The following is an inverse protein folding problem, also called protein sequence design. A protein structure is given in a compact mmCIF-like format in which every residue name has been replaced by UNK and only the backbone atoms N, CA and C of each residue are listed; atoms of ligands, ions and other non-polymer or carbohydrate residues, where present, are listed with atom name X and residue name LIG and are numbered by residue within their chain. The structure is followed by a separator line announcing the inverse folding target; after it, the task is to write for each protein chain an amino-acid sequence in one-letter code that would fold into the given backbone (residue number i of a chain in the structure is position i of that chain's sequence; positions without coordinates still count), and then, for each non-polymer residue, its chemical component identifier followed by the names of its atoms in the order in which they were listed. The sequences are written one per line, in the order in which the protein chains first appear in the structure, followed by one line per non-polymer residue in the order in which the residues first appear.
data_IF_739138648753
#
_entry.id   IF_739138648753
#
_cell.length_a   1.000
_cell.length_b   1.000
_cell.length_c   1.000
_cell.angle_alpha   90.00
_cell.angle_beta   90.00
_cell.angle_gamma   90.00
#
_symmetry.space_group_name_H-M   'P 1'
#
loop_
_entity.id
_entity.type
_entity.pdbx_description
1 polymer ?
#
# COMPACT_ATOMS: atom_id res chain seq x y z
N UNK A 1 -3.55 14.33 15.55
CA UNK A 1 -2.09 14.17 16.74
C UNK A 1 -1.22 14.99 16.68
N UNK A 2 -0.25 15.66 17.90
CA UNK A 2 0.68 16.29 17.60
C UNK A 2 1.77 14.97 17.03
N UNK A 3 2.53 15.54 16.77
CA UNK A 3 3.69 14.85 16.53
C UNK A 3 5.06 14.76 17.56
N UNK A 4 5.71 13.72 18.08
CA UNK A 4 6.39 13.68 19.32
C UNK A 4 7.72 13.63 18.90
N UNK A 5 8.87 14.24 19.61
CA UNK A 5 9.90 14.32 19.13
C UNK A 5 10.99 13.94 20.21
N UNK A 6 11.62 13.15 19.94
CA UNK A 6 12.93 13.34 21.16
C UNK A 6 14.14 13.99 20.93
N UNK A 7 14.67 14.83 21.28
CA UNK A 7 15.81 15.63 21.56
C UNK A 7 17.26 15.03 22.42
N UNK A 8 17.89 14.66 22.10
CA UNK A 8 19.04 14.46 22.39
C UNK A 8 20.38 15.41 22.07
N UNK A 9 20.66 15.91 23.57
CA UNK A 9 22.09 16.30 23.17
C UNK A 9 22.96 16.40 24.61
N UNK A 10 23.90 16.70 25.10
CA UNK A 10 24.53 16.40 25.72
C UNK A 10 24.51 18.23 26.78
N UNK A 11 24.79 19.10 25.94
CA UNK A 11 24.75 20.92 26.47
C UNK A 11 23.07 20.91 26.80
N UNK A 12 22.65 21.00 28.24
CA UNK A 12 21.85 21.65 28.28
C UNK A 12 20.78 23.18 28.03
N UNK A 13 21.99 23.38 27.31
CA UNK A 13 21.21 24.63 26.58
C UNK A 13 20.53 24.32 25.33
N UNK A 14 21.14 23.55 24.44
CA UNK A 14 21.02 22.91 23.22
C UNK A 14 19.89 22.44 23.21
N UNK A 15 19.45 21.95 24.50
CA UNK A 15 18.18 20.90 24.62
C UNK A 15 16.70 21.88 24.80
N UNK A 16 16.96 22.51 25.69
CA UNK A 16 16.21 23.58 25.90
C UNK A 16 15.86 24.42 25.08
N UNK A 17 17.09 25.16 23.67
CA UNK A 17 16.64 25.44 23.28
C UNK A 17 15.61 25.16 22.10
N UNK A 18 15.76 24.46 21.39
CA UNK A 18 15.49 22.81 20.66
C UNK A 18 13.89 22.84 21.31
N UNK A 19 14.02 21.99 22.36
CA UNK A 19 12.49 22.06 23.37
C UNK A 19 11.80 23.27 22.92
N UNK A 20 12.26 24.53 23.20
CA UNK A 20 11.12 25.67 22.88
C UNK A 20 10.93 26.11 21.83
N UNK A 21 11.70 25.96 21.08
CA UNK A 21 11.35 25.79 19.14
C UNK A 21 10.49 24.80 18.56
N UNK A 22 10.42 23.57 19.04
CA UNK A 22 9.53 23.00 18.77
C UNK A 22 8.20 22.88 19.09
N UNK A 23 8.50 23.09 20.32
CA UNK A 23 7.05 23.79 21.17
C UNK A 23 5.96 24.52 20.70
N UNK A 24 7.02 25.62 20.39
CA UNK A 24 6.20 26.82 19.59
C UNK A 24 5.33 26.41 17.67
N UNK A 25 6.29 25.74 17.58
CA UNK A 25 5.72 24.78 16.68
C UNK A 25 4.49 23.53 16.41
N UNK A 26 4.04 23.58 17.80
CA UNK A 26 3.04 22.54 18.42
C UNK A 26 3.29 21.11 18.23
N UNK A 27 4.76 20.89 18.67
CA UNK A 27 5.52 19.35 18.76
C UNK A 27 5.08 19.18 20.22
N UNK A 28 4.84 17.77 20.41
CA UNK A 28 5.13 17.06 22.04
C UNK A 28 6.77 16.53 22.10
N UNK A 29 7.28 17.49 22.91
CA UNK A 29 9.06 17.24 23.20
C UNK A 29 9.25 16.39 24.25
N UNK A 30 9.83 15.55 23.90
CA UNK A 30 10.71 14.61 24.90
C UNK A 30 12.13 15.10 24.82
N UNK A 31 12.90 15.22 26.03
CA UNK A 31 14.61 15.48 26.21
C UNK A 31 15.21 14.26 26.80
N UNK A 32 16.52 13.91 26.52
CA UNK A 32 17.71 13.51 26.96
C UNK A 32 18.94 13.79 26.61
N UNK A 33 20.05 13.88 27.64
CA UNK A 33 21.30 13.99 27.48
C UNK A 33 22.26 13.04 27.69
N UNK A 34 21.94 11.70 26.69
CA UNK A 34 22.94 10.36 26.70
C UNK A 34 22.06 9.83 25.76
N UNK A 35 23.18 8.67 24.89
CA UNK A 35 22.99 7.90 23.75
C UNK A 35 22.10 6.76 24.81
N UNK A 36 22.29 6.92 25.79
CA UNK A 36 21.74 5.18 26.87
C UNK A 36 20.09 5.37 27.25
N UNK A 37 20.27 6.69 27.41
CA UNK A 37 18.82 7.53 28.11
C UNK A 37 17.89 7.14 26.50
N UNK A 38 18.53 7.85 25.57
CA UNK A 38 17.98 8.00 24.26
C UNK A 38 17.45 6.61 23.67
N UNK A 39 17.99 5.31 23.60
CA UNK A 39 17.56 4.39 23.31
C UNK A 39 16.52 3.62 24.00
N UNK A 40 16.92 3.75 25.79
CA UNK A 40 15.73 3.95 26.29
C UNK A 40 14.03 4.56 26.40
N UNK A 41 14.36 5.73 25.97
CA UNK A 41 13.06 6.39 26.02
C UNK A 41 12.65 6.65 24.79
N UNK A 42 13.56 6.40 23.32
CA UNK A 42 12.57 5.96 22.12
C UNK A 42 11.99 4.29 22.00
N UNK A 43 12.49 3.35 22.58
CA UNK A 43 11.72 1.80 22.83
C UNK A 43 10.53 2.21 23.91
N UNK A 44 10.72 3.05 24.74
CA UNK A 44 9.25 3.04 25.94
C UNK A 44 8.57 3.85 25.16
N UNK A 45 8.60 5.04 24.17
CA UNK A 45 7.91 6.34 24.38
C UNK A 45 7.27 6.37 22.72
N UNK A 46 7.89 5.58 22.24
CA UNK A 46 7.99 5.52 20.76
C UNK A 46 8.02 6.89 19.94
N UNK A 47 8.76 7.46 20.12
CA UNK A 47 8.41 9.00 19.21
C UNK A 47 8.43 8.78 17.85
N UNK A 48 7.63 10.03 16.94
CA UNK A 48 7.70 10.14 15.50
C UNK A 48 9.15 10.51 14.98
N UNK A 49 10.47 11.25 15.80
CA UNK A 49 11.16 11.68 15.13
C UNK A 49 12.32 11.47 16.81
N UNK A 50 14.06 11.24 16.01
CA UNK A 50 14.92 11.49 17.45
C UNK A 50 15.57 12.54 16.34
N UNK A 51 15.89 14.14 17.23
CA UNK A 51 17.22 14.84 17.19
C UNK A 51 17.91 14.53 17.84
N UNK A 52 19.20 13.80 17.07
CA UNK A 52 20.42 13.66 17.56
C UNK A 52 21.56 14.38 18.20
N UNK A 53 22.01 14.87 18.94
CA UNK A 53 23.38 15.42 18.56
C UNK A 53 24.85 14.02 18.49
N UNK A 54 25.28 14.77 17.87
CA UNK A 54 26.79 13.63 17.37
C UNK A 54 28.08 14.01 18.51
N UNK A 55 28.20 14.74 18.71
CA UNK A 55 29.22 14.77 19.52
C UNK A 55 28.51 14.81 21.18
N UNK A 56 28.63 13.74 21.43
CA UNK A 56 28.07 13.39 22.64
C UNK A 56 29.15 12.69 24.13
N UNK A 57 29.26 12.49 25.18
CA UNK A 57 30.56 11.64 26.23
C UNK A 57 29.65 10.81 26.08
N UNK A 58 31.02 9.37 26.16
CA UNK A 58 30.87 8.07 26.01
C UNK A 58 29.93 7.06 24.69
N UNK A 59 28.60 7.40 24.61
CA UNK A 59 28.40 7.03 23.12
C UNK A 59 28.23 7.76 22.36
N UNK A 60 28.36 8.55 21.15
CA UNK A 60 28.21 9.27 20.30
C UNK A 60 27.16 8.84 19.54
N UNK A 61 26.38 10.25 18.80
CA UNK A 61 25.35 9.88 18.12
C UNK A 61 25.50 9.12 17.06
N UNK A 62 26.40 8.31 16.72
CA UNK A 62 26.62 7.96 15.26
C UNK A 62 26.15 6.14 15.80
N UNK A 63 26.86 5.93 17.14
CA UNK A 63 26.92 4.79 17.42
C UNK A 63 25.17 4.29 18.34
N UNK A 64 24.65 5.47 18.66
CA UNK A 64 23.65 5.58 19.13
C UNK A 64 22.67 5.56 18.23
N UNK A 65 22.73 5.95 17.18
CA UNK A 65 21.74 5.61 15.55
C UNK A 65 21.92 4.65 15.30
N UNK A 66 22.96 3.67 15.24
CA UNK A 66 23.42 2.52 15.03
C UNK A 66 22.77 1.66 15.71
N UNK A 67 22.54 1.31 16.92
CA UNK A 67 21.84 1.08 17.68
C UNK A 67 20.05 1.10 17.98
N UNK A 68 20.09 2.11 17.63
CA UNK A 68 18.03 2.76 17.28
C UNK A 68 17.94 1.96 15.95
N UNK A 69 18.69 2.35 15.00
CA UNK A 69 18.61 1.18 13.74
C UNK A 69 18.65 -0.48 13.47
N UNK A 70 19.42 -0.68 14.76
CA UNK A 70 19.49 -2.71 14.46
C UNK A 70 18.16 -3.21 15.54
N UNK A 71 17.63 -2.20 16.31
CA UNK A 71 16.48 -2.81 17.44
C UNK A 71 14.76 -2.53 16.05
N UNK A 72 14.56 -3.66 16.28
CA UNK A 72 13.17 -3.96 15.82
C UNK A 72 12.67 -3.29 16.11
N UNK A 73 12.32 -2.65 17.34
CA UNK A 73 11.15 -1.56 17.89
C UNK A 73 11.80 -0.38 17.51
N UNK A 74 12.71 -0.26 17.17
CA UNK A 74 13.33 1.58 16.97
C UNK A 74 13.74 1.99 15.28
N UNK A 75 14.06 0.59 14.87
CA UNK A 75 14.36 1.16 13.71
C UNK A 75 13.48 1.64 12.56
N UNK A 76 12.11 1.77 13.14
CA UNK A 76 11.71 2.60 11.80
C UNK A 76 11.10 4.56 12.31
N UNK A 77 12.31 4.11 13.42
CA UNK A 77 11.78 5.96 13.67
C UNK A 77 13.04 6.56 12.93
N UNK A 78 12.70 7.46 12.55
CA UNK A 78 13.41 8.39 12.10
C UNK A 78 14.54 9.29 12.82
N UNK A 79 15.92 9.29 12.41
CA UNK A 79 17.24 9.97 13.16
C UNK A 79 17.42 10.78 12.16
N UNK A 80 17.91 12.42 12.81
CA UNK A 80 18.01 12.91 12.26
C UNK A 80 19.61 13.37 12.96
N UNK A 81 20.68 13.66 12.40
CA UNK A 81 21.62 14.22 12.92
C UNK A 81 22.05 15.68 13.20
N UNK A 82 22.03 15.89 14.65
CA UNK A 82 22.06 17.47 14.79
C UNK A 82 23.50 17.58 15.13
N UNK A 83 24.58 18.54 14.37
CA UNK A 83 26.09 18.15 14.37
C UNK A 83 26.87 19.18 14.30
N UNK A 84 27.74 19.94 14.99
CA UNK A 84 28.58 20.94 14.32
C UNK A 84 30.04 20.62 13.42
N UNK A 85 29.64 19.14 13.10
CA UNK A 85 30.61 18.76 11.92
C UNK A 85 30.57 18.67 10.74
N UNK A 86 30.38 19.87 10.06
CA UNK A 86 30.39 20.22 8.29
C UNK A 86 31.08 19.62 7.56
N UNK A 87 31.58 18.55 7.63
CA UNK A 87 32.76 17.61 6.84
C UNK A 87 32.16 16.69 6.06
N UNK A 88 32.47 16.37 5.25
CA UNK A 88 32.08 15.43 4.04
C UNK A 88 31.96 13.78 4.35
N UNK A 89 33.17 13.82 5.43
CA UNK A 89 33.31 12.16 6.03
C UNK A 89 32.05 12.08 7.39
N UNK A 90 31.78 13.02 7.91
CA UNK A 90 31.03 12.82 9.27
C UNK A 90 29.26 13.10 8.38
N UNK A 91 28.93 13.47 7.29
CA UNK A 91 27.66 12.77 6.71
C UNK A 91 27.91 12.16 6.28
N UNK A 92 28.82 11.54 5.60
CA UNK A 92 29.19 10.13 5.22
C UNK A 92 28.80 9.05 6.42
N UNK A 93 29.22 9.16 7.34
CA UNK A 93 29.75 8.22 8.42
C UNK A 93 27.84 8.42 9.09
N UNK A 94 27.56 9.49 9.15
CA UNK A 94 25.94 9.89 9.91
C UNK A 94 25.00 8.57 8.93
N UNK A 95 24.92 8.92 7.69
CA UNK A 95 24.33 7.89 6.44
C UNK A 95 24.96 6.37 6.57
N UNK A 96 25.58 6.44 7.01
CA UNK A 96 26.17 5.01 7.29
C UNK A 96 25.65 4.07 8.14
N UNK A 97 25.78 4.79 9.38
CA UNK A 97 25.30 4.80 10.33
C UNK A 97 23.48 4.68 10.48
N UNK A 98 23.43 4.64 9.40
CA UNK A 98 21.48 4.75 9.10
C UNK A 98 20.60 5.93 9.51
N UNK A 99 21.45 7.24 9.88
CA UNK A 99 20.36 8.34 10.29
C UNK A 99 20.16 8.65 8.84
N UNK A 100 18.63 9.25 8.90
CA UNK A 100 17.65 9.80 7.88
C UNK A 100 17.87 10.39 7.27
N UNK A 101 18.41 11.62 8.17
CA UNK A 101 18.99 12.71 7.25
C UNK A 101 20.14 13.46 8.86
N UNK A 102 20.56 14.70 8.39
CA UNK A 102 21.63 15.72 9.37
C UNK A 102 21.10 16.85 8.88
N UNK A 103 21.43 17.68 10.25
CA UNK A 103 21.39 19.28 10.39
C UNK A 103 22.59 19.69 10.64
N UNK A 104 23.29 20.57 10.26
CA UNK A 104 24.46 21.43 10.92
C UNK A 104 24.44 22.29 11.85
N UNK A 105 25.01 22.50 13.17
CA UNK A 105 24.64 23.67 13.52
C UNK A 105 25.83 24.75 13.06
N UNK A 106 25.53 26.29 13.16
CA UNK A 106 24.44 27.06 13.75
C UNK A 106 23.03 26.35 12.92
N UNK A 107 21.96 25.80 14.10
CA UNK A 107 20.46 25.28 13.27
C UNK A 107 20.04 26.72 12.50
N UNK A 108 19.55 26.47 11.21
CA UNK A 108 18.42 27.15 10.24
C UNK A 108 17.10 26.39 10.80
N UNK A 109 16.46 27.37 11.46
CA UNK A 109 14.77 27.03 12.23
C UNK A 109 14.00 26.88 10.69
N UNK A 110 14.10 27.42 9.72
CA UNK A 110 13.66 26.89 8.63
C UNK A 110 13.98 25.66 7.97
N UNK A 111 15.07 25.29 7.63
CA UNK A 111 15.36 24.03 7.01
C UNK A 111 14.89 22.77 8.24
N UNK A 112 14.93 23.27 9.73
CA UNK A 112 14.92 22.25 10.76
C UNK A 112 13.88 21.83 10.55
N UNK A 113 12.89 23.07 10.54
CA UNK A 113 11.26 22.67 10.66
C UNK A 113 10.79 21.87 9.60
N UNK A 114 11.51 21.89 8.19
CA UNK A 114 10.45 21.60 7.23
C UNK A 114 11.09 20.35 7.07
N UNK A 115 12.49 19.57 7.57
CA UNK A 115 12.91 18.49 7.74
C UNK A 115 12.26 17.94 8.53
N UNK A 116 12.08 18.15 9.76
CA UNK A 116 11.01 17.54 10.95
C UNK A 116 9.68 17.28 10.42
N UNK A 117 9.06 18.56 9.66
CA UNK A 117 7.58 18.41 8.91
C UNK A 117 7.41 17.10 7.93
N UNK A 118 8.80 16.71 7.07
CA UNK A 118 9.00 16.14 5.93
C UNK A 118 8.63 14.52 6.59
N UNK A 119 9.90 14.44 7.73
CA UNK A 119 10.44 13.07 8.23
C UNK A 119 8.97 12.67 9.15
N UNK A 120 8.09 13.38 10.22
CA UNK A 120 6.81 13.34 10.70
C UNK A 120 5.50 13.01 9.80
N UNK A 121 5.64 13.88 8.78
CA UNK A 121 4.58 12.96 7.44
C UNK A 121 4.82 11.39 7.29
N UNK A 122 6.26 10.59 7.11
CA UNK A 122 6.59 9.91 6.37
C UNK A 122 6.35 9.12 7.11
N UNK A 123 6.76 9.37 8.70
CA UNK A 123 6.61 8.26 9.79
C UNK A 123 5.04 7.48 10.05
N UNK A 124 4.00 8.95 9.64
CA UNK A 124 2.90 8.78 10.09
C UNK A 124 2.34 7.62 8.93
N UNK A 125 2.20 7.76 7.91
CA UNK A 125 2.52 6.73 6.91
C UNK A 125 2.98 5.30 7.08
N UNK A 126 3.61 5.32 7.55
CA UNK A 126 4.73 4.14 7.56
C UNK A 126 3.87 3.10 9.02
N UNK A 127 3.68 4.14 10.14
CA UNK A 127 2.99 3.29 11.25
C UNK A 127 1.59 2.97 11.16
N UNK A 128 0.90 3.55 9.66
CA UNK A 128 -0.87 3.55 9.76
C UNK A 128 -0.51 2.59 8.69
N UNK A 129 0.58 1.93 7.98
CA UNK A 129 0.40 0.97 7.17
C UNK A 129 0.95 -0.52 8.33
N UNK A 130 1.90 -0.35 9.05
CA UNK A 130 2.34 -1.31 10.70
C UNK A 130 1.25 -1.74 10.93
N UNK A 131 0.53 -1.22 11.76
CA UNK A 131 -0.68 -1.13 12.35
C UNK A 131 -1.69 -2.04 11.57
N UNK A 132 -1.51 -1.82 10.40
CA UNK A 132 -2.88 -2.77 9.71
C UNK A 132 -1.92 -4.21 9.05
N UNK A 133 -0.40 -3.88 9.08
CA UNK A 133 0.29 -5.42 9.03
C UNK A 133 0.17 -6.04 9.87
N UNK A 134 0.04 -5.90 10.86
CA UNK A 134 0.01 -6.71 12.63
C UNK A 134 -1.19 -7.53 12.54
N UNK A 135 -2.39 -6.37 12.62
CA UNK A 135 -3.49 -6.75 12.40
C UNK A 135 -3.46 -8.07 11.44
N UNK A 136 -3.36 -7.75 10.11
CA UNK A 136 -3.29 -9.03 9.14
C UNK A 136 -2.27 -10.28 9.48
N UNK A 137 -1.30 -9.96 10.17
CA UNK A 137 -0.67 -10.94 10.79
C UNK A 137 -1.47 -12.04 11.84
N UNK A 138 -2.29 -11.34 12.73
CA UNK A 138 -2.99 -12.09 12.97
C UNK A 138 -4.09 -12.83 12.62
N UNK A 139 -4.45 -12.81 11.44
CA UNK A 139 -5.24 -13.10 10.24
C UNK A 139 -4.46 -14.63 9.62
N UNK A 140 -3.04 -14.72 10.25
CA UNK A 140 -2.46 -15.76 9.23
C UNK A 140 -2.00 -15.78 8.00
N UNK A 141 -1.57 -14.85 7.75
CA UNK A 141 -0.97 -14.17 6.27
C UNK A 141 0.88 -14.17 6.95
N UNK A 142 1.31 -15.27 6.44
CA UNK A 142 2.78 -14.77 6.01
C UNK A 142 3.58 -14.65 4.79
N UNK A 143 4.26 -13.87 4.55
CA UNK A 143 5.32 -13.87 3.18
C UNK A 143 6.70 -13.37 3.63
N UNK A 144 7.88 -13.86 2.78
CA UNK A 144 9.05 -13.56 3.26
C UNK A 144 9.39 -12.78 2.55
N UNK A 145 9.58 -11.62 3.23
CA UNK A 145 10.43 -10.39 2.53
C UNK A 145 11.50 -9.59 2.09
N UNK A 146 12.35 -10.68 3.17
CA UNK A 146 13.79 -10.40 3.60
C UNK A 146 14.62 -9.89 1.92
N UNK A 147 14.66 -10.47 0.91
CA UNK A 147 15.30 -10.25 -0.07
C UNK A 147 14.98 -8.73 -0.54
N UNK A 148 13.47 -8.10 -0.77
CA UNK A 148 12.95 -7.09 -1.59
C UNK A 148 13.26 -5.79 -0.58
N UNK A 149 13.75 -5.80 0.43
CA UNK A 149 14.53 -4.51 1.15
C UNK A 149 15.66 -4.00 0.77
N UNK A 150 16.16 -3.92 -0.41
CA UNK A 150 17.54 -3.97 -0.43
C UNK A 150 17.70 -2.43 -1.12
N UNK A 151 18.18 -1.85 -0.82
CA UNK A 151 18.21 -0.08 -1.48
C UNK A 151 19.23 0.00 -2.55
N UNK A 152 20.02 -1.37 -3.29
CA UNK A 152 20.12 -1.15 -4.44
C UNK A 152 19.56 -1.60 -5.57
N UNK A 153 19.95 -1.63 -6.96
CA UNK A 153 18.95 -1.40 -8.16
C UNK A 153 17.85 -1.18 -8.62
N UNK A 154 17.62 0.24 -7.84
CA UNK A 154 16.71 0.87 -8.43
C UNK A 154 16.39 2.03 -9.32
N UNK A 155 15.72 1.80 -10.10
CA UNK A 155 15.52 2.96 -11.32
C UNK A 155 15.25 4.51 -10.98
N UNK A 156 16.03 5.02 -11.18
CA UNK A 156 16.38 6.38 -10.57
C UNK A 156 16.37 7.60 -11.75
N UNK A 157 15.21 8.41 -12.05
CA UNK A 157 15.07 9.57 -12.82
C UNK A 157 16.58 10.51 -12.78
N UNK A 158 16.73 11.27 -13.44
CA UNK A 158 17.33 12.58 -13.30
C UNK A 158 16.83 13.43 -14.43
N UNK A 159 16.45 14.51 -13.94
CA UNK A 159 16.19 15.57 -14.49
C UNK A 159 16.74 17.02 -14.60
N UNK A 160 17.53 17.38 -15.35
CA UNK A 160 18.84 18.19 -15.59
C UNK A 160 18.79 18.53 -16.86
N UNK A 161 18.85 19.62 -16.87
CA UNK A 161 19.29 20.27 -18.29
C UNK A 161 20.53 20.44 -18.93
N UNK A 162 21.28 20.71 -17.78
CA UNK A 162 23.23 20.37 -17.81
C UNK A 162 22.95 18.82 -18.11
N UNK A 163 23.92 18.73 -18.92
CA UNK A 163 24.15 17.56 -19.76
C UNK A 163 25.31 16.82 -18.96
N UNK A 164 26.42 17.36 -18.49
CA UNK A 164 27.99 17.10 -18.09
C UNK A 164 27.33 17.18 -15.90
N UNK A 165 26.25 17.61 -15.58
CA UNK A 165 26.30 17.19 -14.31
C UNK A 165 25.12 15.74 -14.06
N UNK A 166 24.38 15.91 -15.49
CA UNK A 166 23.41 14.23 -15.02
C UNK A 166 24.18 13.10 -15.33
N UNK A 167 25.03 13.41 -16.04
CA UNK A 167 26.19 12.75 -16.59
C UNK A 167 26.74 12.03 -15.44
N UNK A 168 27.39 12.82 -14.97
CA UNK A 168 28.33 12.60 -13.94
C UNK A 168 27.62 12.11 -12.65
N UNK A 169 26.17 12.20 -11.67
CA UNK A 169 24.88 11.87 -11.10
C UNK A 169 24.91 10.47 -11.50
N UNK A 170 24.36 10.19 -12.78
CA UNK A 170 24.04 8.90 -13.33
C UNK A 170 25.46 7.84 -13.27
N UNK A 171 26.58 8.18 -13.74
CA UNK A 171 27.65 7.36 -13.59
C UNK A 171 27.90 7.10 -12.27
N UNK A 172 27.99 7.86 -11.09
CA UNK A 172 27.69 7.38 -9.65
C UNK A 172 27.12 6.19 -9.33
N UNK A 173 25.63 6.82 -9.75
CA UNK A 173 24.79 5.70 -9.34
C UNK A 173 24.32 4.85 -9.85
N UNK A 174 25.19 4.40 -11.27
CA UNK A 174 25.26 3.13 -12.24
C UNK A 174 25.81 1.92 -11.08
N UNK A 175 26.60 2.11 -10.36
CA UNK A 175 27.32 1.61 -9.85
C UNK A 175 26.23 0.71 -8.60
N UNK A 176 24.98 1.07 -8.00
CA UNK A 176 24.36 0.69 -7.37
C UNK A 176 22.82 0.46 -7.63
N UNK A 177 22.72 1.70 -8.80
CA UNK A 177 21.27 1.69 -9.64
C UNK A 177 20.46 1.71 -11.15
N UNK A 178 20.08 2.04 -11.65
CA UNK A 178 19.56 2.30 -13.15
C UNK A 178 19.83 3.32 -13.68
N UNK A 179 20.45 4.58 -13.20
CA UNK A 179 19.77 5.78 -13.56
C UNK A 179 19.22 6.02 -15.35
N UNK A 180 18.32 7.01 -15.65
CA UNK A 180 17.89 7.38 -16.72
C UNK A 180 17.50 8.97 -16.50
N UNK A 181 18.32 9.84 -18.11
CA UNK A 181 18.55 10.96 -17.81
C UNK A 181 17.46 11.89 -18.94
N UNK A 182 16.89 12.11 -17.82
CA UNK A 182 15.90 13.57 -19.24
C UNK A 182 16.17 14.76 -18.71
N UNK A 183 16.39 15.84 -20.23
CA UNK A 183 16.22 16.99 -20.03
C UNK A 183 15.60 18.20 -20.17
N UNK A 184 14.37 17.89 -20.11
CA UNK A 184 13.65 18.49 -20.17
C UNK A 184 12.24 18.75 -18.99
N UNK A 185 11.39 19.39 -18.45
CA UNK A 185 10.53 18.65 -17.52
C UNK A 185 8.88 17.70 -17.81
N UNK A 186 8.67 18.69 -19.18
CA UNK A 186 7.92 17.63 -19.94
C UNK A 186 8.10 16.11 -20.33
N UNK A 187 8.99 15.66 -20.48
CA UNK A 187 9.89 14.47 -20.40
C UNK A 187 9.98 13.66 -19.06
N UNK A 188 10.72 14.45 -18.13
CA UNK A 188 10.67 14.00 -17.39
C UNK A 188 9.50 13.91 -16.41
N UNK A 189 8.50 14.32 -16.62
CA UNK A 189 7.03 14.13 -15.55
C UNK A 189 6.33 12.89 -16.65
N UNK A 190 6.82 12.78 -17.90
CA UNK A 190 6.43 11.85 -18.74
C UNK A 190 6.78 10.06 -18.14
N UNK A 191 8.14 10.27 -18.18
CA UNK A 191 8.60 9.54 -17.16
C UNK A 191 8.78 9.04 -15.98
N UNK A 192 8.49 10.19 -14.87
CA UNK A 192 8.01 9.81 -13.55
C UNK A 192 6.77 8.67 -13.50
N UNK A 193 5.73 8.64 -14.58
CA UNK A 193 4.64 8.11 -14.32
C UNK A 193 5.02 6.51 -14.45
N UNK A 194 6.23 6.53 -14.63
CA UNK A 194 6.65 4.73 -15.05
C UNK A 194 7.17 4.44 -14.12
N UNK A 195 8.16 3.27 -13.85
CA UNK A 195 8.46 2.09 -12.64
C UNK A 195 9.42 2.60 -12.12
N UNK A 196 9.34 4.00 -10.99
CA UNK A 196 10.63 4.86 -10.85
C UNK A 196 10.38 4.59 -9.47
N UNK A 197 12.01 4.90 -8.79
CA UNK A 197 11.97 4.08 -7.65
C UNK A 197 12.76 5.11 -6.99
N UNK A 198 13.04 6.45 -7.82
CA UNK A 198 13.90 7.71 -7.14
C UNK A 198 14.19 8.53 -8.23
N UNK A 199 13.11 9.98 -7.79
CA UNK A 199 13.47 11.13 -8.85
C UNK A 199 14.63 12.02 -8.37
N UNK A 200 15.59 12.20 -8.98
CA UNK A 200 16.60 13.26 -9.14
C UNK A 200 16.26 14.71 -9.78
N UNK A 201 16.18 16.02 -9.25
CA UNK A 201 15.55 17.13 -10.29
C UNK A 201 16.44 18.14 -9.98
N UNK A 202 16.83 18.77 -10.74
CA UNK A 202 17.92 20.04 -10.82
C UNK A 202 16.87 21.27 -10.70
N UNK A 203 16.54 22.02 -9.58
CA UNK A 203 15.90 22.83 -8.75
C UNK A 203 16.23 24.54 -9.33
N UNK A 204 17.36 23.84 -9.98
CA UNK A 204 17.90 25.74 -10.44
C UNK A 204 18.86 25.36 -12.15
N UNK A 205 17.79 24.47 -13.01
CA UNK A 205 17.65 24.32 -14.21
C UNK A 205 17.39 25.53 -14.92
N UNK A 206 18.54 26.33 -16.13
CA UNK A 206 17.98 27.01 -16.79
C UNK A 206 17.01 27.06 -17.78
N UNK A 207 16.49 26.01 -18.20
CA UNK A 207 15.68 25.42 -19.33
C UNK A 207 14.24 25.24 -19.00
N UNK A 208 14.06 24.60 -17.60
CA UNK A 208 13.29 24.42 -17.49
C UNK A 208 13.00 24.60 -15.62
N UNK A 209 11.40 24.77 -14.91
CA UNK A 209 11.22 25.66 -13.90
C UNK A 209 11.24 23.74 -12.81
N UNK A 210 12.28 23.84 -12.40
CA UNK A 210 12.31 22.32 -11.37
C UNK A 210 11.29 22.26 -10.12
N UNK A 211 10.95 23.35 -9.50
CA UNK A 211 10.44 23.92 -8.20
C UNK A 211 8.88 23.15 -8.96
N UNK A 212 8.58 23.65 -10.44
CA UNK A 212 7.10 23.49 -10.95
C UNK A 212 6.70 21.91 -11.32
N UNK A 213 7.68 21.21 -11.54
CA UNK A 213 7.94 20.12 -12.33
C UNK A 213 7.39 19.33 -10.95
N UNK A 214 8.77 19.73 -9.93
CA UNK A 214 8.04 18.97 -8.42
C UNK A 214 6.81 19.02 -8.13
N UNK A 215 6.51 20.34 -8.05
CA UNK A 215 4.56 20.51 -8.08
C UNK A 215 4.18 19.34 -8.67
N UNK A 216 3.87 19.54 -10.14
CA UNK A 216 3.36 18.88 -10.52
C UNK A 216 3.63 17.38 -10.49
N UNK A 217 4.53 16.62 -10.28
CA UNK A 217 4.50 15.45 -9.98
C UNK A 217 4.00 14.69 -8.60
N UNK A 218 4.01 15.97 -7.47
CA UNK A 218 3.44 15.71 -6.03
C UNK A 218 1.75 16.13 -6.14
N UNK A 219 1.20 16.58 -7.54
CA UNK A 219 0.10 16.86 -7.34
C UNK A 219 -0.79 15.48 -8.36
N UNK A 220 0.08 15.06 -8.98
CA UNK A 220 -1.05 13.90 -9.61
C UNK A 220 -0.45 12.34 -9.32
N UNK A 221 -1.97 11.87 -8.82
CA UNK A 221 -1.79 10.69 -7.91
C UNK A 221 -0.72 9.24 -7.95
N UNK A 222 -0.19 8.73 -9.16
CA UNK A 222 0.31 7.98 -9.37
C UNK A 222 1.82 8.35 -9.16
N UNK A 223 1.97 9.94 -8.90
CA UNK A 223 3.69 9.82 -8.56
C UNK A 223 3.51 10.41 -7.11
N UNK A 224 2.76 11.10 -6.17
CA UNK A 224 2.39 11.94 -5.53
C UNK A 224 3.33 11.58 -4.55
N UNK A 225 4.00 9.62 -4.28
CA UNK A 225 4.67 9.49 -3.14
C UNK A 225 6.03 8.60 -3.65
N UNK A 226 6.16 9.41 -4.81
CA UNK A 226 7.60 9.29 -5.70
C UNK A 226 8.73 9.57 -4.63
N UNK A 227 9.98 9.15 -4.20
CA UNK A 227 10.89 9.97 -3.56
C UNK A 227 11.41 10.89 -4.67
N UNK A 228 11.54 12.38 -3.96
CA UNK A 228 12.34 13.29 -5.27
C UNK A 228 13.65 13.62 -4.36
N UNK A 229 14.95 13.77 -4.51
CA UNK A 229 16.17 14.54 -4.50
C UNK A 229 16.10 15.78 -4.99
N UNK A 230 16.30 16.80 -4.41
CA UNK A 230 16.26 18.10 -4.94
C UNK A 230 17.81 18.29 -5.06
N UNK A 231 18.42 18.72 -6.40
CA UNK A 231 19.61 19.22 -6.38
C UNK A 231 19.33 21.16 -6.82
N UNK A 232 19.90 21.40 -5.71
CA UNK A 232 19.92 23.21 -5.21
C UNK A 232 21.27 23.77 -4.93
N UNK A 233 21.69 24.90 -5.38
CA UNK A 233 22.75 25.92 -5.45
C UNK A 233 22.24 26.34 -3.59
N UNK A 234 24.36 26.39 -3.17
CA UNK A 234 23.79 26.82 -1.95
C UNK A 234 23.64 28.07 -1.81
N UNK A 235 23.91 28.65 -2.76
CA UNK A 235 23.59 30.33 -2.61
C UNK A 235 21.88 30.47 -2.82
N UNK A 236 21.45 29.68 -3.37
CA UNK A 236 19.53 29.95 -3.70
C UNK A 236 18.81 29.50 -2.41
N UNK A 237 18.92 29.67 -1.32
CA UNK A 237 17.94 29.71 0.02
C UNK A 237 16.16 29.67 -0.66
N UNK A 238 16.47 30.78 -1.10
CA UNK A 238 14.20 30.62 -1.27
C UNK A 238 13.94 29.23 -1.94
N UNK A 239 14.77 29.16 -3.28
CA UNK A 239 15.07 27.98 -3.94
C UNK A 239 14.72 26.26 -3.38
N UNK A 240 15.68 26.59 -2.33
CA UNK A 240 15.79 25.80 -1.14
C UNK A 240 14.55 25.21 -0.21
N UNK A 241 14.04 26.32 0.61
CA UNK A 241 12.96 26.47 1.26
C UNK A 241 11.54 25.90 0.44
N UNK A 242 11.66 26.48 -0.62
CA UNK A 242 10.41 26.29 -1.84
C UNK A 242 10.36 24.68 -2.05
N UNK A 243 11.47 23.83 -2.13
CA UNK A 243 11.78 22.35 -2.42
C UNK A 243 10.90 21.67 -1.16
N UNK A 244 11.45 22.15 0.11
CA UNK A 244 11.16 21.76 0.96
C UNK A 244 9.66 21.73 1.83
N UNK A 245 9.15 23.02 1.18
CA UNK A 245 7.75 23.24 1.39
C UNK A 245 7.28 22.35 0.34
N UNK A 246 7.24 22.05 -0.98
CA UNK A 246 6.88 21.38 -1.89
C UNK A 246 6.78 19.85 -2.09
N UNK A 247 7.61 19.00 -0.72
CA UNK A 247 7.42 18.24 -0.04
C UNK A 247 8.38 16.99 -0.51
N UNK A 248 9.90 17.71 -1.39
CA UNK A 248 10.84 16.41 -1.31
C UNK A 248 11.67 16.34 -0.32
N UNK A 249 11.83 14.61 -0.86
CA UNK A 249 12.26 13.67 0.47
C UNK A 249 13.46 14.34 1.10
N UNK A 250 14.74 15.00 -0.20
CA UNK A 250 15.74 14.95 0.57
C UNK A 250 16.55 16.24 -0.27
N UNK A 251 17.61 16.83 0.18
CA UNK A 251 18.63 17.68 -0.90
C UNK A 251 19.99 17.65 -1.07
N UNK A 252 20.38 17.56 -2.40
CA UNK A 252 21.89 17.80 -2.41
C UNK A 252 22.21 19.43 -2.98
N UNK A 253 23.19 19.47 -2.03
CA UNK A 253 24.16 21.07 -2.62
C UNK A 253 24.78 20.51 -3.64
N UNK A 254 24.99 21.49 -4.89
CA UNK A 254 25.92 21.63 -5.83
C UNK A 254 27.55 22.30 -4.58
N UNK A 255 28.05 21.65 -5.14
CA UNK A 255 29.04 20.87 -5.88
C UNK A 255 28.28 19.38 -5.26
N UNK A 256 27.43 18.37 -6.25
CA UNK A 256 26.99 17.47 -5.50
C UNK A 256 28.45 16.29 -5.24
N UNK A 257 28.08 15.78 -4.24
CA UNK A 257 29.47 14.95 -3.71
C UNK A 257 28.83 13.31 -3.91
N UNK A 258 29.76 12.85 -4.44
CA UNK A 258 29.05 11.16 -4.66
C UNK A 258 28.73 10.44 -4.21
N UNK A 259 29.40 10.73 -2.78
CA UNK A 259 29.29 9.28 -1.59
C UNK A 259 28.37 9.69 -0.95
N UNK A 260 27.82 11.22 -0.92
CA UNK A 260 26.75 11.71 0.04
C UNK A 260 25.01 11.19 -1.10
N UNK A 261 25.65 11.17 -2.43
CA UNK A 261 24.37 11.21 -3.07
C UNK A 261 24.07 9.68 -3.04
N UNK A 262 25.45 8.46 -3.57
CA UNK A 262 25.15 7.13 -2.99
C UNK A 262 24.36 6.90 -2.23
N UNK A 263 24.66 7.02 -0.93
CA UNK A 263 24.05 7.39 0.42
C UNK A 263 22.67 7.68 0.23
N UNK A 264 22.08 9.14 0.10
CA UNK A 264 20.93 9.49 0.05
C UNK A 264 19.62 8.52 -0.85
N UNK A 265 20.64 8.17 -2.17
CA UNK A 265 19.79 7.23 -3.29
C UNK A 265 19.82 6.18 -2.67
N UNK A 266 20.53 4.89 -2.08
CA UNK A 266 20.28 4.06 -1.70
C UNK A 266 19.25 4.60 -0.61
N UNK A 267 18.80 5.49 0.79
CA UNK A 267 18.07 5.55 1.55
C UNK A 267 16.93 5.65 0.80
N UNK A 268 16.60 6.57 0.34
CA UNK A 268 15.32 6.69 -0.29
C UNK A 268 14.35 5.64 -1.34
N UNK A 269 15.61 4.70 -2.20
CA UNK A 269 15.16 3.58 -2.57
C UNK A 269 14.54 2.92 -2.12
N UNK A 270 15.14 2.43 -0.74
CA UNK A 270 15.13 1.44 0.32
C UNK A 270 13.32 2.20 1.09
N UNK A 271 13.89 2.88 1.34
CA UNK A 271 12.31 3.43 2.26
C UNK A 271 11.25 3.28 0.94
N UNK A 272 11.02 4.01 -0.50
CA UNK A 272 10.30 3.81 -1.43
C UNK A 272 9.86 2.18 -1.70
N UNK A 273 10.64 1.05 -1.69
CA UNK A 273 10.47 -0.68 -1.74
C UNK A 273 9.64 -0.60 -0.60
N UNK A 274 9.87 -0.34 0.61
CA UNK A 274 9.64 -0.78 2.20
C UNK A 274 8.08 -0.07 1.78
N UNK A 275 7.83 0.76 1.24
CA UNK A 275 6.42 1.40 1.43
C UNK A 275 5.31 0.87 0.38
N UNK A 276 5.69 0.29 -1.05
CA UNK A 276 5.43 -0.54 -1.84
C UNK A 276 5.06 -1.61 -1.13
N UNK A 277 6.31 -2.33 -0.60
CA UNK A 277 6.17 -3.54 0.04
C UNK A 277 4.19 -4.11 0.92
N UNK A 278 4.40 -3.12 2.03
CA UNK A 278 3.58 -2.96 3.09
C UNK A 278 2.29 -2.58 2.04
N UNK A 279 2.06 -1.72 1.26
CA UNK A 279 1.18 -1.38 0.20
C UNK A 279 0.50 -3.02 -0.47
N UNK A 280 1.53 -3.34 -1.37
CA UNK A 280 1.29 -4.53 -1.80
C UNK A 280 0.46 -5.92 -0.70
N UNK A 281 0.98 -5.48 0.66
CA UNK A 281 0.64 -6.61 1.35
C UNK A 281 -0.33 -6.38 1.90
N UNK A 282 -0.81 -4.79 1.72
CA UNK A 282 -2.51 -4.60 2.10
C UNK A 282 -3.33 -5.09 1.37
N UNK A 283 -3.00 -4.81 0.16
CA UNK A 283 -4.56 -5.05 -1.04
C UNK A 283 -4.04 -6.11 -1.03
N UNK A 284 -2.99 -7.65 -0.90
CA UNK A 284 -3.42 -8.26 -0.93
C UNK A 284 -4.33 -8.68 0.07
N UNK A 285 -4.17 -8.63 2.08
CA UNK A 285 -4.58 -8.70 2.85
C UNK A 285 -6.23 -8.53 2.65
N UNK A 286 -6.26 -7.36 1.87
CA UNK A 286 -7.86 -7.26 2.12
C UNK A 286 -8.71 -8.09 0.81
N UNK A 287 -7.62 -8.26 -0.11
CA UNK A 287 -8.32 -9.37 -1.23
C UNK A 287 -8.77 -10.28 -0.52
N UNK A 288 -7.71 -11.11 -0.21
CA UNK A 288 -7.82 -11.98 0.54
C UNK A 288 -8.80 -12.53 1.82
N UNK A 289 -9.45 -11.51 2.47
CA UNK A 289 -10.55 -10.77 3.45
C UNK A 289 -11.52 -10.92 2.46
N UNK A 290 -11.43 -10.75 1.36
CA UNK A 290 -13.12 -10.35 0.60
C UNK A 290 -13.34 -11.36 -0.46
N UNK A 291 -12.35 -12.00 -0.77
CA UNK A 291 -12.27 -12.80 -1.91
C UNK A 291 -12.48 -14.47 -1.11
N UNK A 292 -13.02 -16.03 -2.15
CA UNK A 292 -12.53 -16.97 -2.14
C UNK A 292 -11.24 -17.82 -2.28
N UNK A 293 -10.47 -18.10 -1.96
CA UNK A 293 -9.03 -18.56 -2.71
C UNK A 293 -8.62 -19.15 -3.63
N UNK A 294 -9.77 -20.34 -4.06
CA UNK A 294 -9.87 -21.27 -5.01
C UNK A 294 -10.15 -20.53 -6.22
N UNK A 295 -11.82 -20.09 -5.98
CA UNK A 295 -12.39 -19.18 -7.07
C UNK A 295 -12.10 -17.90 -7.62
N UNK A 296 -11.39 -17.30 -6.79
CA UNK A 296 -11.51 -15.56 -6.89
C UNK A 296 -12.55 -14.79 -6.76
N UNK A 297 -13.58 -15.21 -6.63
CA UNK A 297 -15.19 -14.81 -6.48
C UNK A 297 -14.99 -14.11 -4.71
N UNK A 298 -16.00 -13.45 -4.91
CA UNK A 298 -16.47 -13.08 -3.14
C UNK A 298 -16.50 -14.16 -2.36
N UNK A 299 -16.05 -13.98 -0.73
CA UNK A 299 -16.29 -14.79 0.13
C UNK A 299 -17.38 -14.89 0.48
N UNK A 300 -18.16 -16.21 1.25
CA UNK A 300 -19.50 -15.57 2.23
C UNK A 300 -19.55 -14.59 3.25
N UNK A 301 -18.29 -14.07 3.63
CA UNK A 301 -18.23 -12.65 4.75
C UNK A 301 -18.52 -11.81 4.37
N UNK A 302 -18.04 -11.07 2.32
CA UNK A 302 -18.15 -10.40 2.37
C UNK A 302 -19.69 -10.02 1.70
N UNK A 303 -20.27 -11.29 1.13
CA UNK A 303 -21.93 -10.76 1.06
C UNK A 303 -22.27 -10.78 1.92
N UNK A 304 -22.33 -11.49 3.28
CA UNK A 304 -23.25 -10.94 3.91
C UNK A 304 -22.80 -9.95 4.23
N UNK A 305 -22.16 -9.11 4.43
CA UNK A 305 -21.96 -7.47 4.66
C UNK A 305 -22.75 -6.83 3.47
N UNK A 306 -22.87 -6.67 2.08
CA UNK A 306 -22.98 -6.10 1.09
C UNK A 306 -24.21 -6.16 0.94
N UNK A 307 -24.68 -7.63 1.43
CA UNK A 307 -25.92 -7.89 1.25
C UNK A 307 -26.97 -7.06 2.32
N UNK A 308 -26.60 -7.35 3.65
CA UNK A 308 -27.25 -6.19 4.53
C UNK A 308 -27.50 -4.82 4.32
N UNK A 309 -26.66 -3.92 3.25
CA UNK A 309 -26.24 -2.82 3.23
C UNK A 309 -27.54 -2.89 1.79
N UNK A 310 -27.63 -3.87 1.37
CA UNK A 310 -28.26 -3.51 -0.11
C UNK A 310 -29.69 -3.96 0.04
N UNK A 311 -30.23 -5.09 1.27
CA UNK A 311 -31.56 -5.45 1.88
C UNK A 311 -31.99 -4.10 2.48
N UNK A 312 -31.04 -3.44 3.43
CA UNK A 312 -31.51 -2.36 4.12
C UNK A 312 -31.81 -1.32 3.49
N UNK A 313 -31.50 -0.59 2.11
CA UNK A 313 -31.49 -0.15 1.19
C UNK A 313 -33.00 -0.51 0.81
N UNK A 314 -32.97 -1.14 0.14
CA UNK A 314 -34.68 -1.88 -0.56
C UNK A 314 -35.78 -1.66 0.50
N UNK A 315 -35.47 -1.80 1.80
CA UNK A 315 -36.45 -2.08 2.59
C UNK A 315 -37.13 -0.11 2.99
N UNK A 316 -36.17 0.32 2.38
CA UNK A 316 -36.43 1.73 2.61
C UNK A 316 -36.72 2.35 1.49
N UNK A 317 -37.08 2.20 0.50
CA UNK A 317 -38.05 2.25 -0.67
C UNK A 317 -37.04 2.76 -1.82
N UNK A 318 -35.47 2.07 -1.64
CA UNK A 318 -34.90 1.82 -2.71
C UNK A 318 -35.13 0.59 -3.52
N UNK A 319 -34.50 0.61 -5.02
CA UNK A 319 -34.20 -0.36 -5.75
C UNK A 319 -34.78 -1.74 -5.04
N UNK A 320 -35.38 -2.73 -6.03
CA UNK A 320 -35.25 -4.28 -5.12
C UNK A 320 -33.85 -5.00 -5.26
N UNK A 321 -33.67 -5.74 -4.51
CA UNK A 321 -32.47 -7.06 -4.74
C UNK A 321 -32.62 -8.59 -4.76
N UNK A 322 -32.43 -9.09 -5.93
CA UNK A 322 -32.77 -10.14 -5.97
C UNK A 322 -31.41 -11.19 -5.22
N UNK A 323 -31.74 -12.20 -5.34
CA UNK A 323 -30.64 -13.39 -4.49
C UNK A 323 -30.70 -14.26 -5.44
N UNK A 324 -30.23 -15.22 -6.20
CA UNK A 324 -29.52 -16.22 -6.88
C UNK A 324 -29.07 -17.34 -5.91
N UNK A 325 -29.46 -18.52 -5.27
CA UNK A 325 -28.51 -19.40 -5.13
C UNK A 325 -28.37 -20.96 -6.30
N UNK A 326 -26.83 -21.16 -5.85
CA UNK A 326 -26.40 -22.13 -7.05
C UNK A 326 -25.68 -22.95 -6.20
N UNK A 327 -26.10 -24.23 -6.82
CA UNK A 327 -25.38 -25.47 -6.42
C UNK A 327 -25.32 -26.44 -7.26
N UNK A 328 -23.83 -27.03 -7.61
CA UNK A 328 -23.58 -27.89 -8.66
C UNK A 328 -23.70 -29.16 -8.55
N UNK A 329 -25.06 -29.76 -9.52
CA UNK A 329 -25.69 -31.33 -9.39
C UNK A 329 -24.50 -32.22 -9.33
N UNK A 330 -24.50 -33.00 -8.30
CA UNK A 330 -23.90 -34.19 -8.12
C UNK A 330 -22.02 -33.96 -8.15
N UNK A 331 -21.90 -33.02 -7.48
CA UNK A 331 -20.49 -32.78 -7.75
C UNK A 331 -19.88 -33.25 -6.73
N UNK A 332 -20.41 -34.14 -5.19
CA UNK A 332 -19.43 -35.45 -4.82
C UNK A 332 -18.75 -36.59 -5.85
N UNK A 333 -20.10 -37.01 -6.64
CA UNK A 333 -19.53 -37.98 -7.59
C UNK A 333 -18.69 -37.53 -8.52
N UNK A 334 -17.91 -36.46 -8.70
CA UNK A 334 -17.25 -35.38 -9.36
C UNK A 334 -15.60 -36.19 -8.72
N UNK A 335 -15.68 -35.51 -7.48
CA UNK A 335 -14.81 -35.95 -6.50
C UNK A 335 -14.26 -37.23 -6.19
N UNK A 336 -15.36 -38.21 -6.09
CA UNK A 336 -15.42 -39.84 -5.82
C UNK A 336 -14.63 -40.40 -7.30
N UNK A 337 -15.22 -39.82 -8.36
CA UNK A 337 -14.79 -40.43 -9.76
C UNK A 337 -13.71 -39.94 -10.47
N UNK A 338 -12.98 -38.67 -10.22
CA UNK A 338 -12.03 -37.74 -10.69
C UNK A 338 -11.06 -37.05 -9.57
N UNK A 339 -11.25 -37.35 -8.39
CA UNK A 339 -10.44 -36.72 -7.58
C UNK A 339 -11.14 -35.27 -7.06
N UNK A 340 -10.18 -34.76 -5.75
CA UNK A 340 -10.21 -33.41 -5.41
C UNK A 340 -9.86 -32.54 -6.57
N UNK A 341 -8.95 -32.91 -7.02
CA UNK A 341 -8.13 -31.42 -8.25
C UNK A 341 -8.75 -31.68 -9.06
N UNK A 342 -9.49 -32.51 -9.72
CA UNK A 342 -10.73 -32.27 -10.55
C UNK A 342 -12.11 -31.81 -10.14
N UNK A 343 -12.39 -31.83 -9.11
CA UNK A 343 -13.32 -30.66 -8.44
C UNK A 343 -12.97 -29.23 -8.78
N UNK A 344 -11.67 -29.01 -8.49
CA UNK A 344 -11.24 -27.95 -7.84
C UNK A 344 -11.29 -27.26 -9.34
N UNK A 345 -10.60 -27.80 -10.51
CA UNK A 345 -10.83 -27.29 -11.27
C UNK A 345 -12.14 -26.81 -12.24
N UNK A 346 -13.53 -27.90 -12.07
CA UNK A 346 -14.75 -27.64 -12.21
C UNK A 346 -15.43 -26.20 -11.38
N UNK A 347 -14.84 -25.99 -9.93
CA UNK A 347 -14.87 -25.36 -9.03
C UNK A 347 -14.78 -23.26 -9.83
N UNK A 348 -13.01 -23.81 -10.57
CA UNK A 348 -12.21 -22.32 -11.04
C UNK A 348 -13.18 -22.41 -12.24
N UNK A 349 -13.56 -23.06 -13.09
CA UNK A 349 -14.07 -22.77 -14.20
C UNK A 349 -15.71 -22.36 -14.10
N UNK A 350 -16.47 -23.13 -12.89
CA UNK A 350 -17.59 -22.50 -12.73
C UNK A 350 -17.63 -21.14 -12.11
N UNK A 351 -17.04 -20.98 -11.80
CA UNK A 351 -16.90 -19.23 -11.03
C UNK A 351 -16.62 -18.34 -12.56
N UNK A 352 -15.74 -18.58 -13.18
CA UNK A 352 -15.29 -17.64 -14.33
C UNK A 352 -17.21 -17.81 -15.04
N UNK A 353 -17.43 -18.80 -15.40
CA UNK A 353 -18.80 -18.48 -15.97
C UNK A 353 -19.70 -18.06 -15.06
N UNK A 354 -19.47 -18.09 -14.15
CA UNK A 354 -20.48 -17.48 -13.25
C UNK A 354 -20.45 -15.88 -13.40
N UNK A 355 -18.99 -15.12 -13.45
CA UNK A 355 -18.50 -13.72 -13.29
C UNK A 355 -19.22 -13.55 -14.61
N UNK A 356 -18.91 -14.15 -16.01
CA UNK A 356 -19.25 -13.44 -17.25
C UNK A 356 -20.30 -13.29 -17.60
N UNK A 357 -21.61 -14.28 -16.67
CA UNK A 357 -22.58 -14.03 -16.90
C UNK A 357 -23.49 -13.01 -16.21
N UNK A 358 -23.29 -12.17 -15.13
CA UNK A 358 -23.63 -11.64 -14.27
C UNK A 358 -22.68 -10.03 -14.50
N UNK A 359 -23.52 -8.96 -14.23
CA UNK A 359 -23.16 -7.59 -14.36
C UNK A 359 -21.83 -6.92 -13.49
N UNK A 360 -21.07 -5.95 -14.23
CA UNK A 360 -19.98 -5.91 -13.17
C UNK A 360 -20.67 -4.95 -11.53
N UNK A 361 -22.02 -4.83 -11.51
CA UNK A 361 -22.58 -4.13 -9.81
C UNK A 361 -23.05 -5.53 -9.31
N UNK A 362 -23.68 -6.79 -10.12
CA UNK A 362 -23.81 -7.63 -9.13
C UNK A 362 -22.59 -8.46 -8.58
N UNK A 363 -23.18 -9.41 -7.56
CA UNK A 363 -21.97 -9.36 -6.64
C UNK A 363 -21.73 -11.38 -6.49
N UNK A 364 -21.03 -11.54 -7.78
CA UNK A 364 -21.24 -13.14 -7.24
C UNK A 364 -20.39 -13.89 -6.15
N UNK A 365 -20.33 -14.78 -5.28
CA UNK A 365 -20.21 -15.51 -4.20
C UNK A 365 -19.80 -16.72 -4.02
N UNK A 366 -18.55 -17.31 -3.59
CA UNK A 366 -18.67 -18.78 -3.02
C UNK A 366 -18.98 -18.76 -1.77
N UNK A 367 -20.27 -19.66 -1.33
CA UNK A 367 -20.51 -19.92 -0.17
C UNK A 367 -19.69 -20.97 0.68
N UNK A 368 -18.82 -21.59 0.28
CA UNK A 368 -18.51 -23.36 0.84
C UNK A 368 -18.55 -24.54 -0.03
N UNK A 369 -17.77 -25.42 0.06
CA UNK A 369 -18.31 -26.72 -0.96
C UNK A 369 -18.71 -26.35 -2.89
N UNK A 370 -19.67 -26.45 -2.97
CA UNK A 370 -20.09 -26.22 -4.75
C UNK A 370 -21.42 -25.29 -4.37
N UNK A 371 -21.28 -24.67 -3.06
CA UNK A 371 -22.47 -23.56 -3.31
C UNK A 371 -22.07 -21.99 -3.17
N UNK A 372 -22.43 -21.73 -4.34
CA UNK A 372 -22.62 -20.00 -4.60
C UNK A 372 -23.60 -19.54 -4.63
N UNK A 373 -23.37 -18.22 -4.23
CA UNK A 373 -24.36 -16.90 -4.16
C UNK A 373 -23.97 -15.46 -5.19
N UNK A 374 -25.24 -15.31 -5.90
CA UNK A 374 -25.18 -13.64 -6.77
C UNK A 374 -26.49 -12.98 -6.13
N UNK A 375 -25.36 -12.14 -5.74
CA UNK A 375 -26.77 -10.67 -5.25
C UNK A 375 -26.83 -9.72 -6.54
N UNK A 376 -27.89 -9.13 -6.48
CA UNK A 376 -28.23 -8.71 -7.61
C UNK A 376 -29.01 -7.73 -7.57
N UNK A 377 -28.21 -5.87 -6.93
CA UNK A 377 -29.07 -5.05 -6.22
C UNK A 377 -29.80 -4.09 -7.83
N UNK A 378 -30.84 -3.57 -7.38
CA UNK A 378 -31.73 -3.01 -8.84
C UNK A 378 -32.52 -4.04 -9.94
N UNK A 379 -32.57 -5.54 -9.10
CA UNK A 379 -33.19 -6.74 -10.12
C UNK A 379 -34.25 -7.12 -9.83
N UNK A 380 -35.27 -6.73 -10.50
CA UNK A 380 -36.37 -7.78 -10.02
C UNK A 380 -36.47 -9.16 -10.14
N UNK A 381 -37.46 -10.06 -9.42
CA UNK A 381 -37.26 -11.47 -9.44
C UNK A 381 -37.79 -11.68 -10.77
N UNK A 382 -38.39 -11.72 -11.62
CA UNK A 382 -38.59 -11.64 -13.22
C UNK A 382 -37.26 -11.60 -13.75
N UNK A 383 -36.64 -11.21 -14.09
CA UNK A 383 -34.78 -10.45 -14.43
C UNK A 383 -34.22 -11.52 -13.87
N UNK A 384 -33.86 -11.36 -12.50
CA UNK A 384 -33.30 -12.77 -12.09
C UNK A 384 -33.55 -13.78 -12.18
N UNK A 385 -34.54 -14.40 -12.30
CA UNK A 385 -35.05 -15.76 -12.83
C UNK A 385 -34.64 -15.72 -14.36
N UNK A 386 -34.53 -14.79 -15.48
CA UNK A 386 -34.32 -15.07 -16.76
C UNK A 386 -32.56 -14.82 -16.53
N UNK A 387 -31.69 -14.03 -15.94
CA UNK A 387 -30.57 -14.23 -16.02
C UNK A 387 -29.96 -15.79 -15.16
N UNK A 388 -30.83 -16.43 -14.14
CA UNK A 388 -30.39 -17.68 -13.66
C UNK A 388 -30.89 -18.38 -15.00
N UNK A 389 -31.68 -18.84 -15.59
CA UNK A 389 -31.91 -19.55 -16.72
C UNK A 389 -31.00 -19.31 -17.32
N UNK A 390 -30.12 -17.81 -17.92
CA UNK A 390 -29.08 -17.89 -19.07
C UNK A 390 -28.12 -19.30 -18.18
N UNK A 391 -27.64 -18.71 -17.08
CA UNK A 391 -26.71 -18.94 -16.45
C UNK A 391 -26.15 -20.34 -16.34
N UNK A 392 -27.64 -21.09 -15.99
CA UNK A 392 -28.06 -22.45 -15.98
C UNK A 392 -27.54 -23.44 -17.42
N UNK A 393 -28.35 -22.79 -18.43
CA UNK A 393 -28.33 -23.47 -19.90
C UNK A 393 -27.09 -23.26 -20.36
N UNK A 394 -25.84 -22.14 -19.96
CA UNK A 394 -24.58 -21.82 -20.39
C UNK A 394 -23.13 -23.14 -19.69
N UNK A 395 -24.20 -23.14 -18.47
CA UNK A 395 -22.97 -24.01 -17.76
C UNK A 395 -23.58 -25.54 -18.66
N UNK A 396 -24.61 -26.06 -18.61
CA UNK A 396 -25.27 -26.96 -18.96
C UNK A 396 -24.58 -27.49 -20.19
N UNK A 397 -24.65 -26.42 -21.05
CA UNK A 397 -24.31 -26.52 -22.84
C UNK A 397 -22.61 -27.03 -23.28
N UNK A 398 -21.50 -26.59 -22.22
CA UNK A 398 -20.43 -26.44 -22.64
C UNK A 398 -19.62 -27.10 -21.29
N UNK A 399 -19.09 -28.60 -22.01
CA UNK A 399 -18.31 -29.34 -21.00
C UNK A 399 -17.61 -28.44 -20.56
N UNK A 400 -17.24 -29.07 -19.07
CA UNK A 400 -16.09 -28.36 -18.64
C UNK A 400 -14.82 -29.67 -18.66
N UNK A 401 -13.59 -28.97 -18.68
CA UNK A 401 -12.63 -29.29 -18.51
C UNK A 401 -11.44 -29.58 -17.59
N UNK A 402 -11.59 -30.75 -17.38
CA UNK A 402 -10.18 -31.12 -16.40
C UNK A 402 -9.48 -32.21 -16.42
N UNK A 403 -8.22 -32.50 -15.48
CA UNK A 403 -7.48 -33.23 -15.65
C UNK A 403 -5.99 -32.25 -16.40
N UNK A 404 -6.10 -31.26 -16.66
CA UNK A 404 -5.32 -30.70 -17.33
C UNK A 404 -5.88 -31.16 -18.89
N UNK A 405 -7.07 -30.87 -19.42
CA UNK A 405 -7.96 -31.02 -20.10
C UNK A 405 -7.95 -32.30 -20.99
N UNK A 406 -7.58 -33.72 -20.02
CA UNK A 406 -7.46 -34.70 -20.59
C UNK A 406 -9.04 -35.36 -20.91
N UNK A 407 -9.80 -35.01 -20.00
CA UNK A 407 -11.12 -35.32 -19.48
C UNK A 407 -12.30 -34.25 -19.80
N UNK A 408 -13.50 -34.56 -20.17
CA UNK A 408 -14.62 -33.31 -20.39
C UNK A 408 -15.97 -34.06 -19.39
N UNK A 409 -16.38 -33.19 -18.40
CA UNK A 409 -17.76 -33.28 -17.84
C UNK A 409 -18.38 -32.63 -18.08
N UNK A 410 -19.51 -33.06 -18.42
CA UNK A 410 -21.06 -32.11 -18.44
C UNK A 410 -21.54 -32.42 -16.40
N UNK A 411 -21.25 -30.91 -16.51
CA UNK A 411 -22.03 -30.68 -15.13
C UNK A 411 -23.30 -30.15 -15.32
N UNK A 412 -24.02 -30.19 -14.27
CA UNK A 412 -25.77 -29.04 -14.00
C UNK A 412 -25.52 -28.57 -12.70
N UNK A 413 -26.79 -27.46 -12.55
CA UNK A 413 -26.45 -26.45 -11.61
C UNK A 413 -28.31 -26.43 -11.19
N UNK A 414 -28.28 -26.75 -9.92
CA UNK A 414 -29.85 -26.26 -9.29
C UNK A 414 -29.83 -24.75 -8.68
N UNK A 415 -30.63 -24.32 -9.52
CA UNK A 415 -30.91 -22.65 -9.00
C UNK A 415 -32.38 -21.93 -8.15
N UNK A 416 -31.98 -21.40 -6.99
CA UNK A 416 -33.30 -20.63 -6.13
C UNK A 416 -33.15 -19.09 -6.65
N UNK A 417 -33.86 -18.44 -7.00
CA UNK A 417 -34.04 -17.40 -6.79
C UNK A 417 -35.09 -16.87 -6.11
N UNK A 418 -34.76 -15.54 -5.42
CA UNK A 418 -35.49 -14.77 -4.41
C UNK A 418 -35.49 -13.07 -4.74
N UNK A 419 -36.60 -12.22 -4.53
CA UNK A 419 -36.33 -10.99 -4.63
C UNK A 419 -37.12 -10.40 -3.33
N UNK A 420 -36.32 -9.64 -3.00
CA UNK A 420 -36.93 -8.66 -1.67
C UNK A 420 -38.55 -8.17 -2.02
N UNK A 421 -39.75 -8.28 -1.17
CA UNK A 421 -40.83 -8.02 -1.27
C UNK A 421 -41.09 -7.01 -0.84
N UNK A 422 -40.65 -6.29 0.03
CA UNK A 422 -40.98 -5.01 1.45
C UNK A 422 -40.51 -4.46 2.28
N UNK A 423 -41.09 -4.02 3.00
CA UNK A 423 -40.80 -3.56 4.59
C UNK A 423 -40.51 -4.37 5.85
N UNK A 424 -40.28 -6.04 5.37
CA UNK A 424 -40.23 -6.90 6.79
C UNK A 424 -39.03 -7.89 5.82
N UNK A 425 -38.53 -7.97 4.85
CA UNK A 425 -37.43 -8.06 4.38
C UNK A 425 -35.96 -8.47 5.50
N UNK A 426 -35.43 -9.19 5.09
CA UNK A 426 -33.92 -9.45 5.89
C UNK A 426 -32.91 -10.31 5.19
N UNK A 427 -31.89 -10.27 4.86
CA UNK A 427 -31.04 -10.83 4.31
C UNK A 427 -31.29 -12.28 4.81
N UNK A 428 -31.07 -12.87 5.86
CA UNK A 428 -31.31 -13.97 6.08
C UNK A 428 -33.46 -14.61 5.65
N UNK A 429 -34.14 -14.00 5.59
CA UNK A 429 -35.17 -14.47 4.88
C UNK A 429 -34.93 -14.44 3.36
N UNK A 430 -34.36 -13.52 3.21
CA UNK A 430 -33.84 -13.85 1.47
C UNK A 430 -33.38 -14.70 1.12
N UNK A 431 -32.35 -15.27 1.83
CA UNK A 431 -31.11 -16.28 1.26
C UNK A 431 -32.29 -18.04 1.61
N UNK A 432 -32.41 -17.69 2.51
CA UNK A 432 -33.04 -18.70 3.22
C UNK A 432 -34.47 -19.34 2.35
N UNK A 433 -35.50 -18.18 0.79
CA UNK A 433 -35.92 -18.52 0.32
C UNK A 433 -34.70 -19.32 -1.01
N UNK A 434 -34.04 -18.44 -1.02
CA UNK A 434 -33.59 -19.04 -1.98
C UNK A 434 -33.18 -20.16 -2.31
N UNK A 435 -32.57 -20.62 -0.94
CA UNK A 435 -32.04 -21.61 -0.62
C UNK A 435 -32.98 -22.67 -0.91
N UNK A 436 -34.68 -22.37 -0.11
CA UNK A 436 -35.66 -23.96 -0.13
C UNK A 436 -35.79 -23.49 -1.94
N UNK A 437 -35.69 -22.85 -3.09
CA UNK A 437 -35.38 -22.76 -4.08
C UNK A 437 -34.49 -24.29 -4.56
N UNK A 438 -33.29 -24.06 -4.11
CA UNK A 438 -32.81 -25.02 -4.47
C UNK A 438 -32.88 -26.18 -3.97
N UNK A 439 -33.53 -26.34 -3.10
CA UNK A 439 -33.72 -28.01 -2.30
C UNK A 439 -34.85 -28.20 -3.20
N UNK A 440 -35.56 -27.56 -3.89
CA UNK A 440 -37.36 -27.80 -4.59
C UNK A 440 -36.29 -28.52 -6.08
N UNK A 441 -35.78 -27.21 -6.49
CA UNK A 441 -34.61 -27.65 -7.84
C UNK A 441 -34.07 -29.27 -8.01
N UNK A 442 -33.61 -29.09 -6.30
CA UNK A 442 -32.83 -31.10 -6.95
C UNK A 442 -33.84 -31.86 -6.30
N UNK A 443 -34.80 -31.57 -5.67
CA UNK A 443 -35.56 -32.88 -4.99
C UNK A 443 -36.80 -32.89 -6.71
N UNK A 444 -36.62 -31.86 -7.30
CA UNK A 444 -37.92 -32.31 -8.38
C UNK A 444 -36.93 -32.82 -9.92
N UNK A 445 -35.69 -32.96 -10.06
CA UNK A 445 -35.11 -33.37 -11.11
C UNK A 445 -33.72 -32.49 -11.03
N UNK A 446 -33.40 -31.77 -10.27
CA UNK A 446 -32.02 -31.43 -10.80
C UNK A 446 -31.98 -30.32 -12.18
N UNK A 447 -31.32 -29.72 -12.75
CA UNK A 447 -30.62 -28.92 -13.40
C UNK A 447 -32.07 -27.93 -13.69
N UNK A 448 -32.30 -26.86 -12.96
CA UNK A 448 -33.31 -26.34 -13.76
C UNK A 448 -33.41 -24.95 -12.54
N UNK A 449 -34.16 -23.71 -12.61
CA UNK A 449 -34.27 -22.26 -11.37
C UNK A 449 -35.59 -22.80 -11.49
N UNK A 450 -35.60 -22.38 -9.91
CA UNK A 450 -36.96 -22.83 -9.11
C UNK A 450 -37.19 -21.06 -8.40
N UNK A 451 -37.94 -20.36 -8.90
CA UNK A 451 -38.38 -18.87 -8.64
C UNK A 451 -39.49 -18.83 -7.26
N UNK A 452 -38.57 -17.78 -5.99
CA UNK A 452 -40.17 -17.85 -5.26
C UNK A 452 -40.42 -16.67 -4.64
N UNK A 453 -41.76 -16.34 -5.50
CA UNK A 453 -42.22 -14.96 -4.36
C UNK A 453 -42.13 -15.16 -3.07
N UNK A 454 -42.04 -13.90 -2.12
CA UNK A 454 -42.89 -14.34 -0.62
C UNK A 454 -43.97 -14.86 -0.60
#
# INVERSE_FOLDING_TARGET
MTARILVVDDVEANVRLLEAKLTLEYYDVLTCQDGATALLLAAAEQPDIVLLDVMMPGMDGFETCRRLKADPRTNHIPVVLVTALDGREDRIKGLEAGADDFVTKPLDDVVLFARVRSLTRLKLVMDELREREESGRRLGVTTDGAGRLRGSGGRVLIVDDNARQAERIAEELTREHRPTIETGAADGLLASKGAIDLMIVNVAAAEFDGLRLIAQVRSAEPTRHLPILAVVDPADRPRLVKALELGVNDILMKPVDPEELAARARTQVRRKRYTDFLKEKLDYSLEMAVTDALTGLHNRRYMAGQLQAFVTRAVQGGEPVSVLMLDIDHFKKVNDGFGHDAGDEVLREFAVRLATNVRAVDLPCRMGGEEFVVVMPGTKLEDAHRIAERIRRDVGSTPFRVMGGREHLTVTISIGVAATTGAGDTPEALLKRADEGVYEAKATGRDRVIARAA
#
